data_IF_437101300182
#
_entry.id   IF_437101300182
#
_cell.length_a   1.000
_cell.length_b   1.000
_cell.length_c   1.000
_cell.angle_alpha   90.00
_cell.angle_beta   90.00
_cell.angle_gamma   90.00
#
_symmetry.space_group_name_H-M   'P 1'
#
loop_
_entity.id
_entity.type
_entity.pdbx_description
1 polymer ?
#
# COMPACT_ATOMS: atom_id res chain seq x y z
N UNK A 1 -43.68 62.94 -31.41
CA UNK A 1 -44.56 61.85 -32.23
C UNK A 1 -43.40 60.83 -32.25
N UNK A 2 -43.22 59.57 -31.94
CA UNK A 2 -43.97 58.70 -31.54
C UNK A 2 -44.14 57.46 -30.63
N UNK A 3 -44.67 56.55 -30.38
CA UNK A 3 -45.15 55.57 -29.16
C UNK A 3 -44.83 54.94 -28.31
N UNK A 4 -44.65 54.46 -27.30
CA UNK A 4 -44.06 53.32 -26.46
C UNK A 4 -45.07 52.51 -26.28
N UNK A 5 -44.65 50.98 -27.14
CA UNK A 5 -45.52 50.03 -26.90
C UNK A 5 -44.75 49.00 -25.61
N UNK A 6 -45.68 48.84 -24.81
CA UNK A 6 -45.19 48.51 -23.56
C UNK A 6 -45.69 46.83 -23.94
N UNK A 7 -44.74 45.77 -23.48
CA UNK A 7 -45.26 44.26 -23.05
C UNK A 7 -44.57 43.99 -21.99
N UNK A 8 -45.62 43.79 -21.30
CA UNK A 8 -45.65 43.22 -19.97
C UNK A 8 -45.01 41.59 -20.26
N UNK A 9 -43.68 41.12 -19.15
CA UNK A 9 -43.90 39.51 -19.25
C UNK A 9 -43.75 39.78 -17.38
N UNK A 10 -44.33 38.43 -17.23
CA UNK A 10 -44.68 38.12 -15.74
C UNK A 10 -43.49 37.26 -14.86
N UNK A 11 -42.63 37.69 -14.04
CA UNK A 11 -42.08 36.91 -13.16
C UNK A 11 -42.50 36.15 -12.47
N UNK A 12 -41.95 35.00 -12.51
CA UNK A 12 -41.91 33.71 -11.70
C UNK A 12 -41.02 33.90 -10.61
N UNK A 13 -41.71 34.18 -9.07
CA UNK A 13 -40.56 34.34 -7.69
C UNK A 13 -40.33 32.58 -7.73
N UNK A 14 -38.96 31.85 -7.21
CA UNK A 14 -39.16 31.16 -6.73
C UNK A 14 -39.31 30.98 -5.56
N UNK A 15 -39.99 30.09 -4.74
CA UNK A 15 -40.07 30.10 -3.35
C UNK A 15 -38.90 29.35 -2.85
N UNK A 16 -38.52 30.03 -1.80
CA UNK A 16 -37.29 29.75 -0.21
C UNK A 16 -38.26 28.93 0.26
N UNK A 17 -37.97 27.67 0.61
CA UNK A 17 -38.03 27.17 1.72
C UNK A 17 -37.53 27.04 2.90
N UNK A 18 -38.36 28.02 3.83
CA UNK A 18 -37.60 28.27 4.72
C UNK A 18 -37.36 27.32 5.94
N UNK A 19 -36.52 26.48 6.00
CA UNK A 19 -36.30 25.51 7.04
C UNK A 19 -36.64 25.85 8.59
N UNK A 20 -37.85 25.83 9.36
CA UNK A 20 -37.60 26.25 10.33
C UNK A 20 -36.40 25.81 11.61
N UNK A 21 -35.74 26.49 12.08
CA UNK A 21 -35.12 26.35 13.32
C UNK A 21 -35.66 25.34 14.60
N UNK A 22 -35.26 24.57 15.07
CA UNK A 22 -35.74 23.71 16.57
C UNK A 22 -35.52 24.81 17.65
N UNK A 23 -36.59 25.03 18.82
CA UNK A 23 -36.19 26.46 19.41
C UNK A 23 -35.39 25.26 20.52
N UNK A 24 -34.80 26.30 22.02
CA UNK A 24 -33.85 25.25 22.61
C UNK A 24 -35.17 25.51 23.99
N UNK A 25 -35.19 24.03 24.84
CA UNK A 25 -35.66 23.68 25.75
C UNK A 25 -36.05 24.60 27.06
N UNK A 26 -36.60 25.15 27.73
CA UNK A 26 -36.85 25.45 28.93
C UNK A 26 -36.50 25.01 30.05
N UNK A 27 -35.47 26.02 30.66
CA UNK A 27 -35.06 25.75 31.89
C UNK A 27 -36.26 25.52 32.90
N UNK A 28 -36.42 24.37 33.44
CA UNK A 28 -37.47 24.29 35.04
C UNK A 28 -36.56 23.45 36.33
N UNK A 29 -37.06 24.31 37.12
CA UNK A 29 -36.91 24.37 38.10
C UNK A 29 -36.26 23.34 39.23
N UNK A 30 -35.09 23.38 39.84
CA UNK A 30 -35.10 22.02 40.89
C UNK A 30 -36.10 22.08 41.90
N UNK A 31 -36.79 20.84 42.29
CA UNK A 31 -36.45 20.24 44.02
C UNK A 31 -36.68 18.98 44.00
N UNK A 32 -36.46 18.43 45.34
CA UNK A 32 -36.28 16.85 45.69
C UNK A 32 -36.98 16.01 45.98
N UNK A 33 -36.68 14.51 46.33
CA UNK A 33 -37.12 13.82 47.13
C UNK A 33 -36.32 12.40 47.05
N UNK A 34 -35.56 12.37 47.99
CA UNK A 34 -35.84 10.88 49.02
C UNK A 34 -34.84 9.65 48.49
N UNK A 35 -34.20 9.18 48.92
CA UNK A 35 -33.40 8.09 49.26
C UNK A 35 -33.45 6.53 48.00
N UNK A 36 -31.90 6.50 47.85
CA UNK A 36 -31.69 5.55 47.17
C UNK A 36 -30.01 5.80 47.49
N UNK A 37 -29.45 5.40 48.10
CA UNK A 37 -27.43 5.67 48.34
C UNK A 37 -27.03 4.29 47.91
N UNK A 38 -26.75 4.08 46.71
CA UNK A 38 -25.00 3.37 47.02
C UNK A 38 -23.99 3.72 46.06
N UNK A 39 -23.37 4.78 46.95
CA UNK A 39 -21.67 4.89 46.72
C UNK A 39 -21.57 4.94 44.71
N UNK A 40 -21.42 6.18 45.13
CA UNK A 40 -20.42 7.25 43.77
C UNK A 40 -19.24 6.79 44.03
N UNK A 41 -18.42 6.02 43.02
CA UNK A 41 -16.93 5.54 42.99
C UNK A 41 -16.81 7.30 43.04
N UNK A 42 -16.20 7.54 44.04
CA UNK A 42 -15.68 8.94 44.38
C UNK A 42 -14.20 8.36 43.61
N UNK A 43 -14.18 9.76 42.82
CA UNK A 43 -12.73 10.96 42.34
C UNK A 43 -11.80 10.30 42.70
N UNK A 44 -10.60 9.35 42.38
CA UNK A 44 -9.62 8.56 42.19
C UNK A 44 -8.86 9.80 41.41
N UNK A 45 -7.95 10.48 42.24
CA UNK A 45 -7.19 11.37 41.21
C UNK A 45 -6.54 10.45 39.81
N UNK A 46 -7.07 10.96 38.98
CA UNK A 46 -6.00 10.64 37.96
C UNK A 46 -4.64 11.05 38.20
N UNK A 47 -4.00 9.79 37.97
CA UNK A 47 -2.36 9.25 38.41
C UNK A 47 -1.87 10.57 36.82
N UNK A 48 -1.54 11.53 37.23
CA UNK A 48 -0.69 12.44 35.63
C UNK A 48 -0.28 11.34 35.31
N UNK A 49 -0.78 10.92 33.99
CA UNK A 49 -0.77 9.95 32.50
C UNK A 49 1.14 10.72 32.40
N UNK A 50 1.64 9.85 32.87
CA UNK A 50 3.74 9.93 32.52
C UNK A 50 3.30 9.74 30.99
N UNK A 51 3.51 10.85 30.13
CA UNK A 51 3.65 10.34 28.62
C UNK A 51 4.89 9.59 28.68
N UNK A 52 4.87 8.34 27.90
CA UNK A 52 5.98 7.16 27.93
C UNK A 52 6.93 7.90 27.44
N UNK A 53 8.42 7.44 28.39
CA UNK A 53 9.60 8.02 27.70
C UNK A 53 9.74 7.78 26.85
N UNK A 54 10.50 8.83 25.38
CA UNK A 54 10.84 8.43 24.14
C UNK A 54 11.55 7.64 24.08
N UNK A 55 11.12 6.41 23.07
CA UNK A 55 11.72 5.47 22.37
C UNK A 55 13.38 5.84 21.89
N UNK A 56 14.03 4.71 22.02
CA UNK A 56 15.77 5.01 21.94
C UNK A 56 15.83 5.48 20.10
N UNK A 57 14.74 5.11 18.95
CA UNK A 57 14.38 5.45 18.12
C UNK A 57 14.20 7.10 18.04
N UNK A 58 13.04 7.77 18.84
CA UNK A 58 12.83 9.00 19.27
C UNK A 58 13.72 9.39 19.25
N UNK A 59 14.73 9.18 20.15
CA UNK A 59 15.78 10.13 21.08
C UNK A 59 17.18 10.12 19.89
N UNK A 60 17.00 9.38 18.71
CA UNK A 60 18.22 9.73 17.53
C UNK A 60 17.73 10.40 16.45
N UNK A 61 16.01 10.31 16.32
CA UNK A 61 15.70 11.06 15.12
C UNK A 61 15.39 12.50 15.96
N UNK A 62 16.49 13.23 16.16
CA UNK A 62 16.52 14.44 16.54
C UNK A 62 16.18 15.96 15.60
N UNK A 63 15.93 16.97 15.57
CA UNK A 63 15.29 18.20 14.90
C UNK A 63 16.82 18.35 13.48
N UNK A 64 18.12 17.40 13.95
CA UNK A 64 19.33 17.78 13.02
C UNK A 64 19.37 16.65 12.24
N UNK A 65 17.93 15.68 12.13
CA UNK A 65 17.83 14.75 11.32
C UNK A 65 16.96 14.36 10.57
N UNK A 66 15.51 14.86 11.02
CA UNK A 66 14.29 15.27 10.50
C UNK A 66 13.26 16.04 12.09
N UNK A 67 12.16 16.36 11.09
CA UNK A 67 10.98 17.02 11.66
C UNK A 67 9.92 16.08 11.70
N UNK A 68 9.82 15.01 12.52
CA UNK A 68 9.06 14.22 12.73
C UNK A 68 8.74 14.00 14.16
N UNK A 69 7.53 15.23 14.61
CA UNK A 69 6.86 14.89 16.02
C UNK A 69 6.04 13.26 16.66
N UNK A 70 6.41 12.99 17.72
CA UNK A 70 5.37 11.73 18.02
C UNK A 70 4.16 12.26 18.11
N UNK A 71 3.74 11.16 17.91
CA UNK A 71 2.05 11.37 17.69
C UNK A 71 1.75 9.61 18.62
N UNK A 72 0.38 9.77 19.29
CA UNK A 72 -0.09 9.07 19.65
C UNK A 72 0.12 7.68 19.10
N UNK A 73 -0.16 5.94 20.03
CA UNK A 73 -0.55 4.99 19.46
C UNK A 73 -1.48 4.80 18.63
N UNK A 74 -1.54 4.46 17.36
CA UNK A 74 -2.98 3.88 17.13
C UNK A 74 -2.77 2.54 17.28
N UNK A 75 -4.29 2.44 17.23
CA UNK A 75 -4.70 1.02 17.36
C UNK A 75 -6.12 0.73 16.93
N UNK A 76 -6.10 -0.27 16.15
CA UNK A 76 -7.11 -0.53 15.14
C UNK A 76 -7.33 -1.86 14.75
N UNK A 77 -8.49 -2.50 13.89
CA UNK A 77 -8.60 -4.24 14.04
C UNK A 77 -7.74 -4.62 13.64
N UNK A 78 -8.00 -5.94 14.50
CA UNK A 78 -6.26 -7.04 14.06
C UNK A 78 -4.87 -6.28 15.08
N UNK A 79 -3.93 -6.56 13.40
CA UNK A 79 -3.07 -5.73 14.14
C UNK A 79 -2.60 -4.21 13.10
N UNK A 80 -3.43 -3.63 13.45
CA UNK A 80 -3.38 -2.52 12.10
C UNK A 80 -3.38 -1.40 13.35
N UNK A 81 -2.12 -0.48 13.22
CA UNK A 81 -2.12 0.54 13.89
C UNK A 81 -0.25 0.25 14.38
N UNK A 82 -0.09 0.98 15.57
CA UNK A 82 1.71 0.34 16.00
C UNK A 82 1.37 1.58 17.33
N UNK A 83 2.37 1.28 17.66
CA UNK A 83 3.56 1.86 18.74
C UNK A 83 4.78 2.62 18.29
N UNK A 84 5.48 3.53 19.20
CA UNK A 84 6.14 4.20 18.39
C UNK A 84 6.46 5.20 17.21
N UNK A 85 5.01 5.80 17.03
CA UNK A 85 4.69 6.40 15.74
C UNK A 85 5.13 7.45 15.71
N UNK A 86 5.51 8.42 15.08
CA UNK A 86 6.22 9.61 14.61
C UNK A 86 4.75 10.44 13.28
N UNK A 87 4.88 11.42 13.14
CA UNK A 87 4.70 11.86 11.83
C UNK A 87 5.57 13.05 11.22
N UNK A 88 6.61 12.13 10.00
CA UNK A 88 7.30 12.52 9.47
C UNK A 88 7.23 13.81 8.40
N UNK A 89 7.83 15.32 8.68
CA UNK A 89 7.56 16.23 8.06
C UNK A 89 8.40 16.79 6.87
N UNK A 90 9.47 16.69 7.39
CA UNK A 90 10.66 16.95 6.70
C UNK A 90 11.97 15.92 6.93
N UNK A 91 12.69 15.88 6.35
CA UNK A 91 13.95 15.13 6.32
C UNK A 91 15.14 16.73 6.26
N UNK A 92 16.10 16.15 7.31
CA UNK A 92 17.05 17.10 7.76
C UNK A 92 18.28 16.76 6.87
N UNK A 93 18.74 17.73 5.86
CA UNK A 93 20.09 17.41 5.16
C UNK A 93 21.37 17.83 5.83
N UNK A 94 22.72 17.00 5.25
CA UNK A 94 23.64 17.22 5.67
C UNK A 94 23.76 19.09 5.38
N UNK A 95 23.48 19.75 4.51
CA UNK A 95 24.00 20.87 4.43
C UNK A 95 23.11 21.73 5.08
N UNK A 96 22.04 21.28 5.84
CA UNK A 96 21.34 21.89 7.03
C UNK A 96 19.72 22.37 5.86
N UNK A 97 19.71 22.23 4.70
CA UNK A 97 18.47 22.07 4.03
C UNK A 97 17.56 20.97 4.41
N UNK A 98 16.21 21.45 4.06
CA UNK A 98 15.35 20.39 4.18
C UNK A 98 14.21 19.50 2.94
N UNK A 99 14.27 18.48 3.02
CA UNK A 99 13.56 17.71 1.95
C UNK A 99 12.47 17.76 2.75
N UNK A 100 11.29 18.62 2.14
CA UNK A 100 9.61 18.24 2.80
C UNK A 100 9.16 16.82 2.49
N UNK A 101 8.58 16.26 3.54
CA UNK A 101 7.79 15.07 3.03
C UNK A 101 6.37 15.63 2.83
N UNK A 102 5.06 15.25 1.67
CA UNK A 102 4.36 15.46 1.22
C UNK A 102 3.45 14.61 0.55
N UNK A 103 2.19 14.67 1.43
CA UNK A 103 1.66 15.28 2.43
C UNK A 103 2.79 14.42 3.87
N UNK A 104 2.78 14.67 4.81
CA UNK A 104 3.54 14.31 5.88
C UNK A 104 3.13 12.65 6.11
N UNK A 105 4.04 12.39 6.46
CA UNK A 105 4.05 10.95 6.31
C UNK A 105 3.32 10.26 7.86
N UNK A 106 2.68 9.54 8.62
CA UNK A 106 2.21 8.68 9.66
C UNK A 106 3.47 7.58 9.57
N UNK A 107 4.23 7.59 10.61
CA UNK A 107 5.28 5.93 10.39
C UNK A 107 5.69 5.57 11.73
N UNK A 108 6.00 4.36 11.92
CA UNK A 108 6.50 4.33 12.98
C UNK A 108 7.99 4.78 12.92
N UNK A 109 8.55 4.81 14.07
CA UNK A 109 9.93 5.39 14.02
C UNK A 109 10.93 5.21 12.88
N UNK A 110 11.06 3.51 13.77
CA UNK A 110 12.10 2.80 12.58
C UNK A 110 11.80 3.20 11.03
N UNK A 111 11.06 3.12 11.02
CA UNK A 111 10.60 2.83 9.54
C UNK A 111 10.93 4.70 8.54
N UNK A 112 10.39 5.79 9.67
CA UNK A 112 10.34 7.07 9.47
C UNK A 112 12.23 7.46 9.46
N UNK A 113 12.95 6.24 11.01
CA UNK A 113 14.49 6.60 10.15
C UNK A 113 15.07 6.07 9.10
N UNK A 114 14.72 5.14 8.90
CA UNK A 114 15.26 4.33 7.52
C UNK A 114 15.18 5.23 6.30
N UNK A 115 13.20 6.08 6.24
CA UNK A 115 13.20 7.18 5.51
C UNK A 115 14.77 7.94 5.24
N UNK A 116 14.87 9.00 6.35
CA UNK A 116 15.38 9.76 6.37
C UNK A 116 16.93 9.62 6.26
N UNK A 117 17.41 8.59 6.75
CA UNK A 117 18.64 7.88 6.54
C UNK A 117 19.09 7.72 5.18
N UNK A 118 18.13 7.38 4.12
CA UNK A 118 17.88 7.14 2.55
C UNK A 118 17.95 8.54 2.01
N UNK A 119 17.45 9.50 2.40
CA UNK A 119 17.36 10.59 2.18
C UNK A 119 18.66 11.12 1.99
N UNK A 120 19.08 11.15 3.52
CA UNK A 120 20.15 12.22 3.51
C UNK A 120 21.58 11.17 3.10
N UNK A 121 21.63 10.12 2.69
CA UNK A 121 23.11 9.25 2.51
C UNK A 121 22.99 8.62 0.94
N UNK A 122 21.68 8.60 0.51
CA UNK A 122 21.77 8.42 -0.69
C UNK A 122 21.35 9.20 -1.88
N UNK A 123 20.06 10.25 -1.71
CA UNK A 123 19.65 10.64 -2.57
C UNK A 123 20.04 12.10 -2.38
N UNK A 124 20.88 13.26 -0.86
CA UNK A 124 21.59 13.80 -1.03
C UNK A 124 22.90 14.33 -2.00
N UNK A 125 23.98 12.80 -2.13
CA UNK A 125 24.62 13.17 -2.81
C UNK A 125 24.08 12.87 -4.25
N UNK A 126 23.12 11.97 -4.44
CA UNK A 126 23.06 11.84 -5.88
C UNK A 126 21.89 13.40 -6.50
N UNK A 127 21.70 14.22 -5.92
CA UNK A 127 21.22 14.91 -6.17
C UNK A 127 22.22 16.35 -5.97
N UNK A 128 23.08 16.32 -5.39
CA UNK A 128 24.13 16.89 -5.81
C UNK A 128 25.21 17.03 -6.87
N UNK A 129 25.24 15.35 -7.78
CA UNK A 129 25.71 15.12 -8.50
C UNK A 129 25.11 15.43 -9.25
N UNK A 130 23.67 16.14 -9.46
CA UNK A 130 22.82 16.76 -10.08
C UNK A 130 22.95 18.32 -10.45
N UNK A 131 24.19 18.74 -9.91
CA UNK A 131 24.03 19.99 -9.65
C UNK A 131 22.93 20.65 -8.66
N UNK A 132 22.19 19.33 -7.80
CA UNK A 132 20.77 20.09 -6.95
C UNK A 132 20.86 19.77 -5.35
N UNK A 133 20.05 20.01 -5.32
CA UNK A 133 19.33 19.66 -3.61
C UNK A 133 18.15 18.82 -3.72
N UNK A 134 17.75 17.70 -2.67
CA UNK A 134 16.52 17.29 -2.60
C UNK A 134 15.80 17.94 -2.16
N UNK A 135 14.64 18.45 -2.19
CA UNK A 135 13.76 19.72 -1.77
C UNK A 135 11.92 18.74 -1.40
N UNK A 136 11.53 17.60 -1.95
CA UNK A 136 10.58 17.18 -1.55
C UNK A 136 10.50 15.86 -1.79
N UNK A 137 9.80 14.84 -0.77
CA UNK A 137 10.06 13.61 -0.63
C UNK A 137 8.14 13.59 -1.54
N UNK A 138 7.93 13.39 -2.32
CA UNK A 138 6.32 13.05 -2.91
C UNK A 138 5.78 11.29 -2.00
N UNK A 139 4.96 11.60 -1.40
CA UNK A 139 4.21 10.50 -0.30
C UNK A 139 3.00 10.52 -0.93
N UNK A 140 2.72 9.22 -1.61
CA UNK A 140 1.23 8.89 -1.72
C UNK A 140 1.01 8.66 -0.81
N UNK A 141 1.45 7.23 -0.16
CA UNK A 141 1.12 6.55 1.01
C UNK A 141 1.59 6.12 2.16
N UNK A 142 1.44 6.55 3.62
CA UNK A 142 1.86 5.89 4.68
C UNK A 142 1.38 5.47 5.78
N UNK A 143 0.21 5.50 5.92
CA UNK A 143 -0.31 4.58 6.78
C UNK A 143 -2.17 4.47 6.73
N UNK A 144 -2.59 3.11 6.25
CA UNK A 144 -3.53 2.82 5.87
C UNK A 144 -4.16 1.76 6.24
N UNK A 145 -5.68 1.35 7.38
CA UNK A 145 -5.61 0.49 7.83
C UNK A 145 -6.72 -0.55 7.06
N UNK A 146 -5.39 -1.42 5.94
CA UNK A 146 -6.33 -2.28 4.87
C UNK A 146 -5.86 -3.48 4.68
N UNK A 147 -6.55 -4.54 4.24
CA UNK A 147 -5.95 -5.61 3.31
C UNK A 147 -4.41 -5.33 2.33
N UNK A 148 -3.54 -6.10 2.05
CA UNK A 148 -2.63 -6.03 0.68
C UNK A 148 -3.58 -5.57 -0.35
N UNK A 149 -3.14 -4.82 -0.96
CA UNK A 149 -3.16 -4.66 -2.60
C UNK A 149 -5.06 -4.08 -2.72
N UNK A 150 -5.74 -3.73 -0.90
CA UNK A 150 -6.79 -3.39 -1.08
C UNK A 150 -7.65 -4.81 -1.11
N UNK A 151 -6.94 -5.98 -1.06
CA UNK A 151 -8.13 -7.24 -1.05
C UNK A 151 -8.32 -7.27 -0.20
N UNK A 152 -9.91 -7.54 0.15
CA UNK A 152 -10.66 -8.25 1.27
C UNK A 152 -10.19 -9.37 1.76
N UNK A 153 -10.24 -9.54 3.29
CA UNK A 153 -9.19 -11.13 3.68
C UNK A 153 -7.69 -10.97 3.03
N UNK A 154 -7.12 -10.33 2.53
CA UNK A 154 -5.84 -10.52 2.23
C UNK A 154 -5.18 -9.84 3.50
N UNK A 155 -3.90 -10.54 4.06
CA UNK A 155 -3.33 -9.87 5.01
C UNK A 155 -3.20 -8.73 4.91
N UNK A 156 -2.65 -8.35 6.11
CA UNK A 156 -2.69 -6.73 6.74
C UNK A 156 -1.87 -6.28 5.86
N UNK A 157 -1.67 -4.78 5.29
CA UNK A 157 -0.79 -4.30 4.52
C UNK A 157 0.11 -3.44 5.46
N UNK A 158 1.48 -3.48 5.36
CA UNK A 158 2.40 -2.80 6.28
C UNK A 158 2.08 -1.31 6.07
N UNK A 159 1.36 -0.50 5.20
CA UNK A 159 0.96 0.68 5.60
C UNK A 159 -0.55 0.54 6.73
N UNK A 160 -0.67 -0.55 7.08
CA UNK A 160 -1.53 -0.88 7.89
C UNK A 160 -1.13 -0.98 9.11
N UNK A 161 -0.18 -0.94 9.20
CA UNK A 161 1.34 -1.19 10.33
C UNK A 161 1.98 0.14 10.90
N UNK A 162 1.62 1.39 9.95
CA UNK A 162 2.36 2.55 9.11
C UNK A 162 4.01 2.02 9.59
N UNK A 163 4.52 1.02 8.69
CA UNK A 163 5.92 -0.04 8.35
C UNK A 163 5.81 0.22 7.37
N UNK A 164 5.47 1.35 6.14
CA UNK A 164 5.69 1.14 4.61
C UNK A 164 5.16 2.68 4.49
N UNK A 165 5.68 3.03 3.02
CA UNK A 165 5.62 4.09 2.33
C UNK A 165 5.97 3.83 0.94
N UNK A 166 4.48 4.39 -0.06
CA UNK A 166 4.40 4.83 -1.22
C UNK A 166 5.09 5.92 -1.67
N UNK A 167 5.96 6.13 -2.52
CA UNK A 167 7.18 6.88 -2.62
C UNK A 167 6.47 7.16 -4.65
N UNK A 168 6.05 8.36 -5.20
CA UNK A 168 5.90 8.73 -6.19
C UNK A 168 7.18 9.84 -7.01
N UNK A 169 7.92 10.11 -6.41
CA UNK A 169 8.65 11.55 -6.79
C UNK A 169 9.78 11.90 -5.47
N UNK A 170 10.59 12.14 -6.41
CA UNK A 170 11.42 13.76 -5.44
C UNK A 170 12.08 14.59 -6.14
N UNK A 171 11.59 16.28 -5.69
CA UNK A 171 11.70 17.02 -6.38
C UNK A 171 13.00 17.79 -6.13
N UNK A 172 13.88 18.24 -6.55
CA UNK A 172 15.08 18.53 -6.42
C UNK A 172 14.49 20.75 -6.32
N UNK A 173 15.58 20.89 -6.36
CA UNK A 173 15.64 22.64 -5.68
C UNK A 173 15.55 23.39 -6.81
N UNK A 174 16.06 23.12 -8.26
CA UNK A 174 16.10 23.38 -9.69
C UNK A 174 14.99 23.33 -9.94
N UNK A 175 13.65 22.49 -9.69
CA UNK A 175 12.72 22.48 -10.10
C UNK A 175 12.96 21.28 -11.19
N UNK A 176 13.49 20.02 -11.06
CA UNK A 176 14.17 18.96 -12.10
C UNK A 176 12.92 17.54 -10.72
N UNK A 177 12.06 17.48 -11.16
CA UNK A 177 11.09 16.06 -10.74
C UNK A 177 12.18 15.17 -11.34
N UNK A 178 12.29 13.82 -10.02
CA UNK A 178 12.86 12.47 -10.18
C UNK A 178 11.61 11.58 -10.29
N UNK A 179 10.74 11.51 -10.78
CA UNK A 179 9.18 10.17 -10.56
C UNK A 179 10.13 9.48 -11.19
N UNK A 180 10.06 8.37 -10.16
CA UNK A 180 10.35 7.16 -9.48
C UNK A 180 9.60 5.78 -10.33
N UNK A 181 8.43 5.84 -11.67
CA UNK A 181 7.90 5.66 -12.37
C UNK A 181 7.87 6.20 -13.56
N UNK A 182 8.25 6.96 -14.27
CA UNK A 182 8.57 7.33 -15.69
C UNK A 182 9.79 6.98 -15.73
N UNK A 183 9.39 6.29 -17.15
CA UNK A 183 10.73 6.13 -18.05
C UNK A 183 11.27 7.04 -18.83
N UNK A 184 10.84 8.34 -18.79
CA UNK A 184 11.62 9.53 -19.66
C UNK A 184 12.64 9.90 -18.73
N UNK A 185 12.43 9.81 -17.24
CA UNK A 185 13.61 9.73 -16.30
C UNK A 185 14.57 9.00 -16.87
N UNK A 186 15.88 9.64 -17.05
CA UNK A 186 17.03 8.90 -17.13
C UNK A 186 17.50 7.37 -16.10
N UNK A 187 17.41 6.17 -16.97
CA UNK A 187 17.55 5.46 -16.49
C UNK A 187 18.67 4.68 -15.55
N UNK A 188 19.81 5.27 -15.88
CA UNK A 188 20.86 4.88 -14.80
C UNK A 188 20.40 5.84 -13.66
N UNK A 189 19.99 7.03 -13.47
CA UNK A 189 19.72 6.97 -12.69
C UNK A 189 18.74 6.88 -12.03
N UNK A 190 17.52 6.49 -12.11
CA UNK A 190 16.69 5.45 -11.70
C UNK A 190 16.93 3.90 -11.10
N UNK A 191 18.39 3.48 -11.72
CA UNK A 191 19.03 2.41 -11.44
C UNK A 191 20.02 2.73 -10.31
N UNK A 192 20.31 3.82 -9.99
CA UNK A 192 20.91 4.27 -8.89
C UNK A 192 20.08 4.27 -7.42
N UNK A 193 18.56 4.80 -7.79
CA UNK A 193 17.99 5.18 -7.10
C UNK A 193 17.17 3.47 -6.74
N UNK A 194 16.88 2.46 -7.71
CA UNK A 194 17.13 1.33 -7.21
C UNK A 194 17.81 0.63 -6.82
N UNK A 195 19.15 0.92 -6.36
CA UNK A 195 19.87 -0.02 -5.61
C UNK A 195 20.24 0.61 -4.67
N UNK A 196 19.85 2.27 -3.94
CA UNK A 196 19.57 2.40 -3.23
C UNK A 196 18.48 2.13 -2.02
N UNK A 197 17.40 2.25 -2.21
CA UNK A 197 16.61 1.33 -1.60
C UNK A 197 16.21 -0.05 -1.35
N UNK A 198 17.03 -0.78 -2.59
CA UNK A 198 17.20 -2.27 -2.12
C UNK A 198 18.37 -2.44 -1.28
N UNK A 199 19.53 -1.83 -0.89
CA UNK A 199 20.45 -1.90 0.08
C UNK A 199 19.26 -1.49 1.32
N UNK A 200 18.49 -0.69 1.69
CA UNK A 200 17.73 -0.04 3.24
C UNK A 200 16.46 -1.03 3.36
N UNK A 201 15.54 -1.19 2.39
CA UNK A 201 14.04 -1.17 2.95
C UNK A 201 13.89 -3.24 2.33
N UNK A 202 13.32 -3.80 3.47
CA UNK A 202 13.16 -5.76 3.36
C UNK A 202 12.32 -5.86 1.85
N UNK A 203 11.67 -4.67 1.38
CA UNK A 203 10.48 -4.88 0.45
C UNK A 203 10.59 -3.87 -0.12
N UNK A 204 11.02 -3.71 -1.38
CA UNK A 204 10.89 -2.56 -2.79
C UNK A 204 10.31 -3.22 -3.87
N UNK A 205 8.82 -2.33 -4.08
CA UNK A 205 7.93 -3.00 -5.28
C UNK A 205 7.95 -1.76 -5.74
N UNK A 206 7.79 -1.69 -7.21
CA UNK A 206 7.89 -0.89 -8.06
C UNK A 206 7.34 -1.12 -9.71
N UNK A 207 7.35 -0.37 -10.69
CA UNK A 207 6.75 -1.03 -12.05
C UNK A 207 7.68 -2.31 -12.57
N UNK A 208 6.68 -3.45 -13.11
CA UNK A 208 6.78 -4.66 -13.22
C UNK A 208 7.16 -5.74 -12.35
N UNK A 209 6.67 -5.09 -10.93
CA UNK A 209 6.13 -5.86 -9.81
C UNK A 209 5.33 -6.70 -9.86
N UNK A 210 4.03 -6.45 -9.37
CA UNK A 210 2.59 -6.96 -9.23
C UNK A 210 1.37 -6.06 -9.89
N UNK A 211 1.35 -5.16 -11.12
CA UNK A 211 0.40 -4.56 -11.34
C UNK A 211 -0.04 -3.02 -10.56
N UNK A 212 0.20 -3.26 -9.34
CA UNK A 212 -0.08 -2.23 -7.84
C UNK A 212 0.58 -1.19 -8.26
N UNK A 213 1.98 -0.99 -8.32
CA UNK A 213 2.98 -0.45 -8.04
C UNK A 213 3.50 -0.28 -9.68
N UNK A 214 2.48 -0.04 -11.00
CA UNK A 214 3.34 0.84 -11.71
C UNK A 214 3.37 1.71 -11.70
N UNK A 215 2.92 3.05 -10.89
CA UNK A 215 2.99 4.30 -11.01
C UNK A 215 4.34 4.97 -10.08
N UNK A 216 4.44 3.94 -8.96
CA UNK A 216 5.19 4.65 -7.76
C UNK A 216 6.03 3.25 -7.46
N UNK A 217 6.94 3.65 -6.20
CA UNK A 217 7.44 2.78 -5.05
C UNK A 217 6.99 2.34 -3.81
N UNK A 218 7.08 1.13 -3.46
CA UNK A 218 6.48 1.01 -2.27
C UNK A 218 7.60 0.36 -1.57
N UNK A 219 7.70 1.12 -0.24
CA UNK A 219 8.97 0.44 0.78
C UNK A 219 8.62 -0.13 2.08
N UNK A 220 9.00 -0.94 2.41
CA UNK A 220 8.46 -1.75 3.76
C UNK A 220 9.58 -1.87 4.19
N UNK A 221 9.25 -2.21 5.92
CA UNK A 221 10.84 -2.86 6.83
C UNK A 221 9.72 -4.38 7.17
N UNK A 222 9.15 -5.17 6.64
CA UNK A 222 8.46 -5.94 7.20
C UNK A 222 9.68 -7.07 7.15
N UNK A 223 9.45 -7.82 8.39
CA UNK A 223 10.19 -9.07 9.08
C UNK A 223 9.68 -10.09 8.21
N UNK A 224 10.72 -10.98 7.51
CA UNK A 224 10.34 -12.18 7.08
C UNK A 224 11.26 -13.46 7.49
N UNK A 225 11.02 -14.96 7.41
CA UNK A 225 11.64 -15.77 8.09
C UNK A 225 13.01 -15.42 7.32
N UNK A 226 14.29 -16.33 8.05
CA UNK A 226 14.75 -16.23 7.30
C UNK A 226 15.85 -14.89 6.78
N UNK A 227 15.24 -13.98 7.21
CA UNK A 227 15.38 -12.16 6.58
C UNK A 227 15.48 -12.48 4.83
N UNK A 228 14.40 -12.65 4.64
CA UNK A 228 14.30 -12.64 3.17
C UNK A 228 13.74 -11.38 2.96
N UNK A 229 13.88 -10.62 1.58
CA UNK A 229 14.14 -9.23 1.09
C UNK A 229 13.15 -9.59 -0.34
N UNK A 230 13.01 -8.31 -1.00
CA UNK A 230 11.97 -8.24 -2.09
C UNK A 230 12.73 -6.95 -2.55
N UNK A 231 13.32 -7.41 -3.60
CA UNK A 231 13.58 -5.72 -4.49
C UNK A 231 13.16 -6.08 -5.77
N UNK A 232 11.88 -5.67 -6.21
CA UNK A 232 11.29 -5.85 -7.47
C UNK A 232 10.55 -4.53 -8.00
N UNK A 233 11.77 -4.23 -9.10
CA UNK A 233 11.51 -2.96 -9.74
C UNK A 233 12.08 -3.03 -11.14
N UNK A 234 11.23 -3.02 -11.94
CA UNK A 234 11.62 -2.97 -13.29
C UNK A 234 11.85 -1.78 -14.05
N UNK A 235 13.10 -1.34 -14.33
CA UNK A 235 13.89 -0.13 -14.82
C UNK A 235 13.18 -0.40 -16.45
N UNK A 236 12.43 0.06 -16.77
CA UNK A 236 12.10 0.42 -18.65
C UNK A 236 12.69 1.28 -19.21
N UNK A 237 13.26 1.01 -20.40
CA UNK A 237 13.64 2.16 -21.72
C UNK A 237 13.10 2.87 -21.59
N UNK A 238 13.44 4.18 -21.62
CA UNK A 238 12.28 5.52 -22.48
C UNK A 238 11.59 4.64 -23.89
N UNK A 239 10.45 5.11 -23.89
CA UNK A 239 9.58 4.75 -25.16
C UNK A 239 10.57 5.72 -26.06
N UNK A 240 10.85 4.80 -27.30
CA UNK A 240 11.11 5.51 -28.33
C UNK A 240 10.06 6.74 -29.10
N UNK A 241 10.80 7.75 -29.54
CA UNK A 241 9.59 9.23 -29.60
C UNK A 241 9.26 8.75 -31.03
N UNK A 242 9.69 7.95 -31.79
CA UNK A 242 8.94 7.40 -33.32
C UNK A 242 8.87 5.81 -33.15
N UNK A 243 7.62 5.75 -33.12
CA UNK A 243 7.35 4.00 -33.39
C UNK A 243 8.25 3.47 -34.39
N UNK A 244 8.90 2.24 -33.95
CA UNK A 244 10.11 1.59 -34.82
C UNK A 244 8.28 1.24 -36.30
N UNK A 245 8.68 2.03 -37.39
CA UNK A 245 7.75 1.38 -38.62
C UNK A 245 7.48 0.20 -38.45
N UNK A 246 5.87 -0.20 -38.42
CA UNK A 246 5.66 -1.63 -38.70
C UNK A 246 6.47 -2.22 -39.76
N UNK A 247 7.05 -3.61 -39.71
CA UNK A 247 8.15 -3.84 -39.89
C UNK A 247 8.18 -4.01 -41.41
N UNK A 248 9.59 -3.33 -42.29
CA UNK A 248 9.35 -3.24 -43.74
C UNK A 248 8.94 -4.07 -44.14
N UNK A 249 7.74 -4.09 -45.29
CA UNK A 249 7.31 -5.19 -45.97
C UNK A 249 8.18 -6.42 -46.78
N UNK A 250 6.88 -7.30 -46.50
CA UNK A 250 7.99 -8.36 -46.60
C UNK A 250 8.33 -8.34 -48.04
N UNK A 251 9.98 -8.58 -48.02
CA UNK A 251 10.62 -8.37 -49.78
C UNK A 251 9.80 -9.34 -50.84
N UNK A 252 9.67 -8.46 -51.70
CA UNK A 252 8.85 -9.46 -52.95
C UNK A 252 9.80 -10.87 -53.30
N UNK A 253 11.12 -10.98 -52.75
CA UNK A 253 11.91 -12.44 -53.06
C UNK A 253 11.86 -12.99 -51.85
N UNK A 254 11.19 -13.18 -50.64
CA UNK A 254 10.96 -13.75 -49.68
C UNK A 254 10.38 -14.20 -49.82
N UNK A 255 10.57 -16.18 -49.23
CA UNK A 255 10.05 -17.62 -49.50
C UNK A 255 8.69 -17.14 -49.28
N UNK A 256 8.01 -17.39 -50.32
CA UNK A 256 5.94 -17.31 -49.63
C UNK A 256 6.33 -18.81 -48.25
N UNK A 257 5.80 -17.83 -46.66
CA UNK A 257 5.93 -18.78 -45.73
C UNK A 257 5.30 -20.18 -46.49
N UNK A 258 5.60 -20.97 -46.21
CA UNK A 258 5.38 -22.39 -45.94
C UNK A 258 4.25 -22.68 -45.14
N UNK A 259 3.31 -22.54 -45.92
CA UNK A 259 1.79 -23.08 -45.09
C UNK A 259 1.96 -24.36 -45.00
N UNK A 260 1.92 -24.90 -43.43
CA UNK A 260 1.96 -26.77 -44.01
C UNK A 260 0.84 -27.09 -45.05
N UNK A 261 1.45 -27.60 -45.50
CA UNK A 261 0.69 -28.48 -46.67
C UNK A 261 0.01 -29.61 -45.82
N UNK A 262 -1.29 -29.73 -45.96
CA UNK A 262 -2.34 -30.10 -45.15
C UNK A 262 -2.24 -31.34 -46.21
N UNK A 263 -0.96 -32.10 -45.95
CA UNK A 263 -0.87 -33.67 -46.41
C UNK A 263 -2.07 -34.66 -45.49
N UNK A 264 -2.70 -34.98 -46.28
CA UNK A 264 -4.20 -36.13 -45.55
C UNK A 264 -3.00 -37.49 -45.59
N UNK A 265 -2.12 -37.54 -44.15
CA UNK A 265 -1.92 -38.71 -43.68
C UNK A 265 -3.10 -38.61 -42.84
N UNK A 266 -3.60 -39.64 -43.25
CA UNK A 266 -4.71 -40.35 -41.81
C UNK A 266 -3.70 -40.60 -40.96
N UNK A 267 -4.52 -39.42 -39.73
CA UNK A 267 -3.77 -40.15 -38.28
C UNK A 267 -4.29 -41.38 -38.02
N UNK A 268 -3.62 -42.68 -37.94
CA UNK A 268 -4.03 -43.87 -37.56
C UNK A 268 -5.03 -43.45 -36.36
N UNK A 269 -6.18 -44.29 -36.58
CA UNK A 269 -7.15 -44.23 -35.33
C UNK A 269 -6.48 -44.41 -34.17
N UNK A 270 -6.22 -43.75 -32.88
CA UNK A 270 -6.53 -44.41 -31.61
C UNK A 270 -7.61 -44.83 -31.76
N UNK A 271 -7.29 -46.15 -30.81
CA UNK A 271 -8.75 -47.38 -30.76
C UNK A 271 -9.38 -46.44 -30.11
N UNK A 272 -11.24 -46.67 -29.83
CA UNK A 272 -12.06 -46.46 -29.55
C UNK A 272 -11.99 -46.98 -28.09
N UNK A 273 -12.09 -46.50 -26.68
CA UNK A 273 -12.95 -46.88 -25.87
C UNK A 273 -14.16 -46.32 -26.36
N UNK A 274 -15.11 -47.12 -26.28
CA UNK A 274 -16.57 -47.29 -26.58
C UNK A 274 -17.45 -46.33 -25.71
N UNK A 275 -18.38 -45.45 -26.62
CA UNK A 275 -19.36 -44.52 -26.09
C UNK A 275 -20.70 -45.26 -25.79
N UNK A 276 -20.65 -44.61 -24.71
CA UNK A 276 -22.22 -45.15 -24.06
C UNK A 276 -23.13 -44.03 -24.45
N UNK A 277 -24.10 -44.20 -25.81
CA UNK A 277 -24.56 -43.32 -26.07
C UNK A 277 -25.94 -42.86 -25.50
N UNK A 278 -26.63 -41.35 -25.51
CA UNK A 278 -27.91 -40.95 -25.59
C UNK A 278 -28.08 -39.72 -26.47
N UNK A 279 -28.93 -40.31 -27.62
CA UNK A 279 -29.56 -39.58 -28.62
C UNK A 279 -29.62 -37.54 -28.42
N UNK A 280 -29.39 -37.10 -29.35
CA UNK A 280 -30.38 -35.71 -29.73
C UNK A 280 -31.35 -36.05 -30.44
N UNK A 281 -32.76 -35.23 -30.38
CA UNK A 281 -33.25 -34.43 -31.77
C UNK A 281 -33.58 -32.88 -31.54
N UNK A 282 -33.31 -31.91 -32.10
CA UNK A 282 -33.32 -31.92 -33.49
C UNK A 282 -32.92 -30.00 -33.75
N UNK A 283 -32.73 -29.56 -35.04
CA UNK A 283 -32.15 -28.16 -35.01
C UNK A 283 -33.36 -27.40 -35.71
N UNK A 284 -33.87 -26.13 -35.36
CA UNK A 284 -34.95 -25.44 -35.70
C UNK A 284 -34.24 -23.90 -35.86
N UNK A 285 -33.87 -23.27 -37.13
CA UNK A 285 -34.27 -22.07 -38.16
C UNK A 285 -33.55 -20.64 -37.14
N UNK A 286 -32.66 -19.94 -38.06
CA UNK A 286 -32.30 -18.70 -37.89
C UNK A 286 -33.23 -17.95 -37.76
N UNK A 287 -33.40 -16.48 -36.95
CA UNK A 287 -33.24 -14.99 -37.33
C UNK A 287 -32.51 -14.26 -36.79
N UNK A 288 -31.88 -13.34 -37.23
CA UNK A 288 -31.16 -12.22 -36.63
C UNK A 288 -30.88 -11.45 -35.19
N UNK A 289 -30.52 -10.89 -34.32
CA UNK A 289 -30.83 -9.87 -33.63
C UNK A 289 -29.22 -8.99 -32.99
N UNK A 290 -28.63 -7.94 -34.15
CA UNK A 290 -28.62 -6.20 -33.11
C UNK A 290 -28.35 -6.45 -32.09
N UNK A 291 -26.56 -5.51 -32.35
CA UNK A 291 -25.89 -4.85 -31.31
C UNK A 291 -26.73 -3.99 -30.00
N UNK A 292 -26.64 -4.98 -28.95
CA UNK A 292 -26.43 -3.95 -27.45
C UNK A 292 -26.41 -4.30 -26.79
N UNK A 293 -26.03 -3.69 -25.60
CA UNK A 293 -25.94 -3.93 -23.93
C UNK A 293 -24.55 -4.58 -23.44
N UNK A 294 -23.90 -3.10 -23.43
CA UNK A 294 -22.76 -3.32 -22.45
C UNK A 294 -23.39 -3.11 -21.09
N UNK A 295 -22.79 -4.16 -20.20
CA UNK A 295 -23.43 -4.52 -19.05
C UNK A 295 -22.99 -2.93 -17.86
N UNK A 296 -23.93 -2.36 -17.44
CA UNK A 296 -23.30 -0.86 -16.79
C UNK A 296 -23.11 -1.64 -15.34
N UNK A 297 -22.20 -0.75 -14.98
CA UNK A 297 -21.62 -1.02 -12.90
C UNK A 297 -23.00 -1.25 -12.19
N UNK A 298 -22.83 -1.96 -11.04
CA UNK A 298 -24.02 -2.46 -10.15
C UNK A 298 -23.77 -1.02 -8.65
N UNK A 299 -24.82 -0.19 -7.98
CA UNK A 299 -24.50 0.47 -7.34
C UNK A 299 -24.22 -0.50 -6.12
N UNK A 300 -23.42 0.62 -5.24
CA UNK A 300 -23.16 0.12 -3.41
C UNK A 300 -24.43 -0.23 -2.69
N UNK A 301 -24.32 -1.05 -2.41
CA UNK A 301 -25.90 -1.26 -1.22
C UNK A 301 -25.53 0.25 -0.55
N UNK A 302 -26.82 0.71 0.23
CA UNK A 302 -27.00 1.12 1.86
C UNK A 302 -26.72 0.71 3.01
N UNK A 303 -26.11 1.42 3.87
CA UNK A 303 -26.26 0.49 4.83
C UNK A 303 -27.40 -0.15 6.27
N UNK A 304 -28.94 -0.29 5.13
CA UNK A 304 -30.00 -0.58 5.76
C UNK A 304 -29.96 -2.08 5.31
N UNK A 305 -29.38 -2.50 4.33
CA UNK A 305 -29.59 -4.13 4.29
C UNK A 305 -28.60 -5.02 4.90
N UNK A 306 -27.52 -4.78 5.79
CA UNK A 306 -26.82 -5.68 6.66
C UNK A 306 -27.49 -6.15 7.90
N UNK A 307 -28.37 -6.46 8.08
CA UNK A 307 -29.33 -6.63 9.51
C UNK A 307 -30.14 -8.08 9.03
N UNK A 308 -29.45 -9.18 8.63
CA UNK A 308 -29.90 -10.68 8.90
C UNK A 308 -29.28 -11.64 8.61
N UNK A 309 -29.19 -12.78 10.11
CA UNK A 309 -28.83 -13.89 10.67
C UNK A 309 -27.05 -14.07 10.96
N UNK A 310 -27.30 -13.92 12.70
CA UNK A 310 -25.77 -14.33 13.49
C UNK A 310 -25.65 -15.43 12.98
N UNK A 311 -24.34 -15.86 11.81
CA UNK A 311 -24.02 -17.25 11.77
C UNK A 311 -23.37 -17.78 13.46
N UNK A 312 -23.47 -18.94 14.15
CA UNK A 312 -22.65 -19.16 15.19
C UNK A 312 -21.17 -20.12 14.57
N UNK A 313 -20.03 -19.04 14.90
CA UNK A 313 -19.12 -19.87 14.51
C UNK A 313 -18.60 -20.87 15.43
N UNK A 314 -18.03 -21.75 14.39
CA UNK A 314 -17.50 -22.77 15.26
C UNK A 314 -16.71 -23.02 16.23
N UNK A 315 -16.26 -23.42 17.71
CA UNK A 315 -15.17 -23.27 18.32
C UNK A 315 -14.00 -23.66 18.05
N UNK A 316 -12.77 -22.95 18.04
CA UNK A 316 -11.69 -24.15 17.97
C UNK A 316 -10.99 -24.90 19.11
N UNK A 317 -10.59 -26.27 18.86
CA UNK A 317 -10.38 -27.18 19.25
C UNK A 317 -9.31 -26.80 20.05
N UNK A 318 -9.20 -27.57 21.34
CA UNK A 318 -7.99 -27.58 22.04
C UNK A 318 -6.62 -28.18 22.06
N UNK A 319 -5.88 -27.23 20.98
CA UNK A 319 -4.69 -28.03 20.95
C UNK A 319 -3.57 -27.84 21.30
N UNK A 320 -2.63 -28.54 22.42
CA UNK A 320 -1.94 -28.69 23.59
C UNK A 320 -0.66 -27.28 23.39
N UNK A 321 -0.26 -26.71 24.14
CA UNK A 321 1.01 -25.44 23.88
C UNK A 321 1.93 -26.52 23.65
N UNK A 322 3.26 -26.26 22.81
CA UNK A 322 3.89 -27.21 22.85
C UNK A 322 5.17 -27.10 23.95
N UNK A 323 5.71 -27.92 24.67
CA UNK A 323 6.54 -28.00 26.11
C UNK A 323 7.43 -27.05 25.96
N UNK A 324 8.03 -25.95 26.55
CA UNK A 324 9.22 -25.22 26.32
C UNK A 324 9.98 -26.25 26.72
N UNK A 325 11.14 -26.43 25.52
CA UNK A 325 12.48 -26.76 25.84
C UNK A 325 13.59 -26.57 26.77
N UNK A 326 14.14 -26.78 27.95
CA UNK A 326 14.83 -26.34 29.48
C UNK A 326 16.44 -25.84 28.66
N UNK A 327 16.77 -24.70 29.12
CA UNK A 327 18.30 -24.34 28.44
C UNK A 327 19.39 -25.73 28.48
N UNK A 328 18.93 -26.67 29.43
CA UNK A 328 20.37 -27.59 29.35
C UNK A 328 20.72 -28.27 28.31
N UNK A 329 18.99 -28.34 27.45
CA UNK A 329 19.17 -29.53 26.07
C UNK A 329 20.01 -28.72 25.06
N UNK A 330 19.98 -27.16 24.83
CA UNK A 330 20.85 -26.27 23.84
C UNK A 330 22.57 -26.28 24.23
N UNK A 331 22.63 -26.68 25.41
CA UNK A 331 23.97 -26.50 25.94
C UNK A 331 24.87 -28.53 25.65
N UNK A 332 24.19 -29.28 25.67
CA UNK A 332 24.27 -30.59 25.22
C UNK A 332 24.64 -30.28 24.05
N UNK A 333 24.30 -29.67 23.30
CA UNK A 333 24.01 -29.34 21.34
C UNK A 333 25.11 -28.92 20.84
N UNK A 334 25.29 -28.00 21.73
CA UNK A 334 26.47 -27.16 21.42
C UNK A 334 27.24 -27.75 22.00
N UNK A 335 28.08 -28.42 22.67
CA UNK A 335 29.27 -29.27 23.14
C UNK A 335 29.31 -30.71 21.98
N UNK A 336 28.29 -31.41 21.34
CA UNK A 336 28.73 -32.10 20.75
C UNK A 336 28.75 -31.98 18.73
N UNK A 337 28.91 -30.32 18.76
CA UNK A 337 28.89 -30.04 17.55
C UNK A 337 30.80 -29.52 17.93
N UNK A 338 31.06 -29.07 18.82
CA UNK A 338 32.68 -28.68 18.95
C UNK A 338 33.64 -30.28 18.72
N UNK A 339 32.57 -31.03 19.15
CA UNK A 339 34.27 -32.30 18.98
C UNK A 339 34.08 -33.03 18.05
N UNK A 340 33.04 -32.62 16.81
CA UNK A 340 33.24 -32.97 15.82
C UNK A 340 33.76 -32.44 14.45
N UNK A 341 35.02 -31.16 15.46
CA UNK A 341 35.60 -30.13 14.40
C UNK A 341 37.01 -30.69 14.14
N UNK A 342 37.72 -30.28 13.17
CA UNK A 342 39.34 -30.41 12.98
C UNK A 342 39.64 -29.70 13.82
N UNK A 343 41.24 -30.45 14.23
CA UNK A 343 41.58 -29.48 14.99
C UNK A 343 41.95 -28.28 14.82
N UNK A 344 42.42 -28.14 13.70
CA UNK A 344 43.08 -26.53 13.32
C UNK A 344 41.56 -25.16 13.20
N UNK A 345 40.27 -25.74 13.43
CA UNK A 345 39.56 -25.02 13.28
C UNK A 345 38.72 -24.26 14.51
N UNK A 346 39.09 -25.08 16.01
CA UNK A 346 39.25 -25.22 17.30
C UNK A 346 38.89 -23.54 17.55
N UNK A 347 40.19 -22.62 17.21
CA UNK A 347 40.69 -21.18 17.80
C UNK A 347 39.94 -20.02 17.20
N UNK A 348 39.09 -20.06 16.35
CA UNK A 348 38.25 -19.12 15.67
C UNK A 348 37.11 -19.14 16.11
N UNK A 349 36.53 -19.61 17.62
CA UNK A 349 35.25 -20.25 18.92
C UNK A 349 35.22 -19.56 20.08
N UNK A 350 36.72 -19.55 20.38
CA UNK A 350 36.92 -18.52 21.80
C UNK A 350 36.42 -17.36 21.80
#
# INVERSE_FOLDING_TARGET
MVAFAALLMPATALAGSRTPLPQPRPAAALAPDGKGSTQMEEDRPATPEIAPEPSSCRLALTDSVAIAPSIPAIAGPGECGGDDLVRLEAVVLPDGGRAAVKPAATLRCKMASAIADWIRSDMAPLAEGLGSRVSELDNLDSFECRGRNRVAGAKLSEHGRANALDVGALKLANGRTIDLADRAVERDLREKVLGSVCARFTTVLGPGSDGYHENHIHLDLIQRRNGYRICHWEIYDPVPAVAPLLPTERPAEAPQREMAEEKGKAFEAVPERRAVSRAAPRAGSVAAISAEMVPQPQKRPTAADAAGKVAKWPTPSTSKPPTRRSAADSVKRKRRLRSNLPPFLRPLFD
#
